data_IF_365011250975
#
_entry.id   IF_365011250975
#
_cell.length_a   1.000
_cell.length_b   1.000
_cell.length_c   1.000
_cell.angle_alpha   90.00
_cell.angle_beta   90.00
_cell.angle_gamma   90.00
#
_symmetry.space_group_name_H-M   'P 1'
#
loop_
_entity.id
_entity.type
_entity.pdbx_description
1 polymer ?
#
# COMPACT_ATOMS: atom_id res chain seq x y z
N UNK A 1 -5.13 -8.89 -4.44
CA UNK A 1 -5.84 -7.29 -4.55
C UNK A 1 -6.78 -7.01 -5.20
N UNK A 2 -7.98 -7.16 -4.59
CA UNK A 2 -9.58 -6.39 -5.17
C UNK A 2 -9.22 -4.87 -5.66
N UNK A 3 -9.84 -4.83 -7.00
CA UNK A 3 -10.01 -2.97 -7.05
C UNK A 3 -10.49 -2.20 -5.65
N UNK A 4 -11.42 -2.73 -5.28
CA UNK A 4 -12.08 -2.22 -4.27
C UNK A 4 -11.19 -1.87 -3.47
N UNK A 5 -10.18 -3.07 -2.94
CA UNK A 5 -9.23 -2.88 -1.60
C UNK A 5 -8.05 -1.89 -2.19
N UNK A 6 -7.86 -1.68 -3.48
CA UNK A 6 -7.01 -0.62 -3.91
C UNK A 6 -8.01 0.78 -3.87
N UNK A 7 -9.16 0.59 -4.11
CA UNK A 7 -9.60 2.20 -3.82
C UNK A 7 -9.78 2.59 -2.42
N UNK A 8 -10.44 1.81 -1.14
CA UNK A 8 -9.92 1.63 0.20
C UNK A 8 -8.77 2.16 0.40
N UNK A 9 -7.80 1.49 0.11
CA UNK A 9 -6.06 1.93 0.15
C UNK A 9 -6.13 3.57 -0.14
N UNK A 10 -5.93 3.74 -1.25
CA UNK A 10 -5.93 5.11 -2.29
C UNK A 10 -6.91 6.24 -1.18
N UNK A 11 -7.97 6.01 -0.95
CA UNK A 11 -8.58 6.91 -0.13
C UNK A 11 -8.39 7.19 1.62
N UNK A 12 -7.96 6.00 2.17
CA UNK A 12 -6.96 6.15 3.29
C UNK A 12 -5.53 7.05 3.54
N UNK A 13 -4.64 6.71 2.41
CA UNK A 13 -3.73 7.46 2.13
C UNK A 13 -3.79 8.84 1.54
N UNK A 14 -5.40 9.49 1.01
CA UNK A 14 -5.95 10.53 0.67
C UNK A 14 -6.15 11.23 1.87
N UNK A 15 -7.40 10.49 3.04
CA UNK A 15 -7.83 11.20 3.89
C UNK A 15 -6.55 10.84 4.72
N UNK A 16 -5.77 10.49 5.06
CA UNK A 16 -4.40 10.50 5.95
C UNK A 16 -3.44 11.73 5.88
N UNK A 17 -4.29 13.06 6.69
CA UNK A 17 -4.22 13.92 6.73
C UNK A 17 -2.60 14.15 7.61
N UNK A 18 -2.26 13.30 8.28
CA UNK A 18 -0.65 12.79 9.51
C UNK A 18 0.22 12.25 8.58
N UNK A 19 0.27 11.96 7.12
CA UNK A 19 1.02 11.39 6.59
C UNK A 19 2.13 12.58 5.52
N UNK A 20 3.38 12.29 5.42
CA UNK A 20 4.02 12.92 5.32
C UNK A 20 4.40 12.88 3.49
N UNK A 21 3.62 14.29 2.90
CA UNK A 21 3.72 14.07 1.12
C UNK A 21 4.83 13.25 0.83
N UNK A 22 6.05 12.81 1.22
CA UNK A 22 6.43 12.01 0.78
C UNK A 22 6.17 10.41 0.71
N UNK A 23 5.77 10.05 1.85
CA UNK A 23 5.49 9.25 2.07
C UNK A 23 3.80 8.38 1.41
N UNK A 24 3.02 9.62 1.22
CA UNK A 24 1.39 9.59 0.69
C UNK A 24 1.88 9.55 -0.83
N UNK A 25 2.97 10.11 -1.56
CA UNK A 25 2.99 9.68 -2.94
C UNK A 25 4.02 8.57 -3.39
N UNK A 26 4.51 8.13 -2.26
CA UNK A 26 5.14 6.33 -2.37
C UNK A 26 4.25 5.51 -2.35
N UNK A 27 2.86 5.57 -1.34
CA UNK A 27 1.54 5.09 -1.29
C UNK A 27 1.06 4.79 -2.37
N UNK A 28 0.87 5.94 -3.04
CA UNK A 28 -0.02 6.23 -4.09
C UNK A 28 0.57 5.34 -5.44
N UNK A 29 1.94 5.62 -5.54
CA UNK A 29 2.89 4.94 -6.88
C UNK A 29 2.83 3.80 -6.87
N UNK A 30 2.77 2.97 -4.91
CA UNK A 30 2.65 1.58 -5.04
C UNK A 30 1.31 0.95 -5.04
N UNK A 31 0.46 1.78 -5.25
CA UNK A 31 -0.75 1.49 -5.62
C UNK A 31 -1.17 1.04 -6.60
N UNK A 32 -0.57 2.22 -7.77
CA UNK A 32 -0.73 2.42 -8.74
C UNK A 32 0.03 1.18 -9.87
N UNK A 33 1.14 1.03 -9.12
CA UNK A 33 1.79 -0.21 -9.35
C UNK A 33 1.59 -1.69 -8.99
N UNK A 34 0.80 -1.65 -8.08
CA UNK A 34 0.36 -3.34 -7.52
C UNK A 34 -0.75 -3.56 -8.61
N UNK A 35 -0.70 -4.87 -9.73
CA UNK A 35 -1.09 -5.17 -10.51
C UNK A 35 -2.78 -5.92 -10.03
N UNK A 36 -3.82 -5.28 -10.08
CA UNK A 36 -5.15 -5.52 -10.02
C UNK A 36 -5.56 -6.48 -10.37
N UNK A 37 -6.08 -7.52 -9.68
CA UNK A 37 -5.92 -9.10 -9.80
C UNK A 37 -6.73 -8.98 -11.28
N UNK A 38 -6.98 -8.20 -12.25
CA UNK A 38 -8.19 -8.14 -13.67
C UNK A 38 -7.39 -8.43 -14.51
N UNK A 39 -5.70 -7.91 -14.58
CA UNK A 39 -5.70 -8.06 -16.14
C UNK A 39 -3.96 -9.14 -16.30
N UNK A 40 -3.57 -9.72 -15.09
CA UNK A 40 -2.45 -10.96 -15.32
C UNK A 40 -2.92 -12.45 -14.96
N UNK A 41 -3.80 -12.80 -16.04
CA UNK A 41 -3.29 -13.97 -15.88
C UNK A 41 -2.08 -14.79 -16.60
N UNK A 42 -1.39 -14.84 -15.45
CA UNK A 42 0.26 -15.65 -15.86
C UNK A 42 1.02 -14.74 -15.61
N UNK A 43 2.40 -15.24 -14.78
CA UNK A 43 3.46 -14.83 -14.58
C UNK A 43 3.20 -13.33 -13.42
N UNK A 44 3.77 -14.35 -12.00
CA UNK A 44 4.51 -13.64 -10.96
C UNK A 44 3.61 -12.47 -10.12
N UNK A 45 2.24 -12.55 -9.72
CA UNK A 45 1.86 -11.92 -8.40
C UNK A 45 2.60 -11.98 -7.08
N UNK A 46 3.33 -12.37 -7.06
CA UNK A 46 4.43 -12.58 -5.82
C UNK A 46 5.27 -11.57 -5.52
N UNK A 47 5.90 -11.25 -6.87
CA UNK A 47 7.17 -10.06 -6.81
C UNK A 47 6.37 -8.69 -6.82
N UNK A 48 5.31 -8.13 -7.16
CA UNK A 48 4.91 -7.16 -6.86
C UNK A 48 4.28 -7.31 -5.69
N UNK A 49 3.90 -7.95 -5.00
CA UNK A 49 3.44 -8.01 -4.03
C UNK A 49 4.55 -7.65 -2.77
N UNK A 50 5.46 -8.32 -2.33
CA UNK A 50 6.73 -8.39 -1.76
C UNK A 50 7.18 -7.18 -2.07
N UNK A 51 7.98 -6.52 -3.17
CA UNK A 51 8.52 -5.23 -3.40
C UNK A 51 7.29 -4.61 -2.77
N UNK A 52 6.23 -4.62 -2.81
CA UNK A 52 5.21 -3.27 -2.28
C UNK A 52 5.45 -3.37 -0.45
N UNK A 53 5.26 -4.73 0.08
CA UNK A 53 5.17 -4.84 1.26
C UNK A 53 7.10 -3.93 1.75
N UNK A 54 8.18 -4.17 0.93
CA UNK A 54 9.44 -3.74 0.98
C UNK A 54 9.73 -2.22 1.53
N UNK A 55 8.26 -1.85 0.31
CA UNK A 55 8.70 -0.20 0.15
C UNK A 55 7.91 0.48 1.33
N UNK A 56 6.96 -0.44 1.46
CA UNK A 56 6.27 -0.31 2.90
C UNK A 56 6.87 -0.11 3.89
N UNK A 57 7.92 -1.14 4.29
CA UNK A 57 9.24 -1.01 5.40
C UNK A 57 10.12 0.10 5.21
N UNK A 58 10.62 0.40 4.70
CA UNK A 58 11.62 1.07 3.92
C UNK A 58 10.96 2.38 4.60
N UNK A 59 9.80 2.99 4.03
CA UNK A 59 8.98 4.14 4.45
C UNK A 59 8.78 4.43 5.63
N UNK A 60 8.64 3.18 6.16
CA UNK A 60 8.15 3.13 7.90
C UNK A 60 9.32 3.53 8.40
N UNK A 61 10.65 3.28 8.23
CA UNK A 61 11.84 3.41 8.31
C UNK A 61 12.40 4.87 8.07
N UNK A 62 11.86 5.40 7.26
CA UNK A 62 12.44 6.75 6.71
C UNK A 62 11.36 8.09 7.33
N UNK A 63 10.38 7.63 7.55
CA UNK A 63 9.48 8.10 8.05
C UNK A 63 8.87 7.70 9.58
N UNK A 64 9.25 7.49 10.52
CA UNK A 64 8.64 7.44 11.37
C UNK A 64 7.11 7.98 12.07
N UNK A 65 7.05 9.50 11.60
CA UNK A 65 5.69 10.06 11.65
C UNK A 65 4.49 9.24 11.35
N UNK A 66 5.12 8.61 9.83
CA UNK A 66 3.77 8.21 9.23
C UNK A 66 3.72 6.44 10.02
N UNK A 67 4.15 5.77 10.40
CA UNK A 67 4.25 4.33 11.52
C UNK A 67 3.29 4.70 11.95
N UNK A 68 2.08 5.15 12.55
CA UNK A 68 0.50 5.08 12.80
C UNK A 68 -0.05 4.70 11.75
N UNK A 69 0.18 5.91 10.49
CA UNK A 69 -0.66 4.88 9.52
C UNK A 69 -0.21 3.96 8.69
N UNK A 70 1.20 4.01 9.00
CA UNK A 70 1.29 1.75 8.54
C UNK A 70 0.66 1.17 9.27
N UNK A 71 0.98 0.93 10.37
CA UNK A 71 0.09 -0.07 11.31
C UNK A 71 -1.24 0.16 10.88
N UNK A 72 -1.90 0.92 10.80
CA UNK A 72 -3.64 1.15 10.13
C UNK A 72 -3.56 0.21 9.10
N UNK A 73 -2.69 1.07 8.43
CA UNK A 73 -2.56 0.14 6.77
C UNK A 73 -2.31 -1.23 7.03
N UNK A 74 -1.65 -1.71 7.44
CA UNK A 74 -0.95 -3.10 7.87
C UNK A 74 -1.84 -4.04 8.33
N UNK A 75 -2.85 -3.40 8.99
CA UNK A 75 -4.10 -3.95 10.24
C UNK A 75 -5.17 -3.84 8.99
N UNK A 76 -5.07 -3.31 8.15
CA UNK A 76 -6.70 -2.77 7.16
C UNK A 76 -6.40 -4.41 6.04
N UNK A 77 -4.91 -4.09 5.63
CA UNK A 77 -4.88 -5.36 4.80
C UNK A 77 -4.12 -6.88 5.17
N UNK A 78 -4.21 -6.79 6.53
CA UNK A 78 -4.28 -7.95 7.11
C UNK A 78 -6.24 -8.34 7.46
N UNK A 79 -6.62 -7.54 7.69
CA UNK A 79 -8.02 -7.64 7.79
C UNK A 79 -8.86 -8.02 6.36
N UNK A 80 -7.82 -7.74 5.28
CA UNK A 80 -8.46 -8.18 4.13
C UNK A 80 -7.88 -9.49 3.62
N UNK A 81 -7.21 -10.05 4.23
CA UNK A 81 -6.66 -10.94 4.15
C UNK A 81 -5.53 -11.27 3.28
N UNK A 82 -4.78 -10.22 3.09
CA UNK A 82 -3.45 -9.80 2.07
C UNK A 82 -2.26 -9.61 3.64
#
# INVERSE_FOLDING_TARGET
MTTEQLEQLKTMVENAGDLPEAAKTKLLELLDQTPTDSDVASEAPQDAQGQWMSSIGELEAAHPEATGFMNRLATTLANMGI
#
